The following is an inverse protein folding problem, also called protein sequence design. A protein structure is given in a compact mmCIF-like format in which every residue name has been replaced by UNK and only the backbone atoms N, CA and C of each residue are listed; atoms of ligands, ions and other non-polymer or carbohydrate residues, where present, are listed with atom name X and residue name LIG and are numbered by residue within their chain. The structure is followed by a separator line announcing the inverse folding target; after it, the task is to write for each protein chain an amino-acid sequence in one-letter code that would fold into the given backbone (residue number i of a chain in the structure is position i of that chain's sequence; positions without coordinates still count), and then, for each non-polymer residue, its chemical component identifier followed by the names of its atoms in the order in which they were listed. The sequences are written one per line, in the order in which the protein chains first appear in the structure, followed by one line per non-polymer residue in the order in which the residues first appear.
data_IF_541792104520
#
_entry.id   IF_541792104520
#
_cell.length_a   1.000
_cell.length_b   1.000
_cell.length_c   1.000
_cell.angle_alpha   90.00
_cell.angle_beta   90.00
_cell.angle_gamma   90.00
#
_symmetry.space_group_name_H-M   'P 1'
#
loop_
_entity.id
_entity.type
_entity.pdbx_description
1 polymer ?
#
# COMPACT_ATOMS: atom_id res chain seq x y z
N UNK A 1 -53.57 -0.87 -21.75
CA UNK A 1 -53.82 -0.48 -22.89
C UNK A 1 -52.91 1.11 -23.03
N UNK A 2 -52.10 1.28 -23.93
CA UNK A 2 -51.41 2.26 -24.41
C UNK A 2 -50.18 3.23 -23.63
N UNK A 3 -49.15 3.17 -24.32
CA UNK A 3 -48.16 3.91 -24.22
C UNK A 3 -48.17 5.34 -24.03
N UNK A 4 -47.61 5.86 -23.79
CA UNK A 4 -46.34 7.29 -23.98
C UNK A 4 -44.95 7.59 -23.05
N UNK A 5 -43.95 7.18 -24.15
CA UNK A 5 -43.41 7.91 -25.03
C UNK A 5 -42.67 9.45 -24.46
N UNK A 6 -41.18 9.59 -25.02
CA UNK A 6 -40.34 9.97 -24.37
C UNK A 6 -40.91 11.71 -24.13
N UNK A 7 -39.73 12.03 -23.36
CA UNK A 7 -38.85 13.33 -23.02
C UNK A 7 -37.86 13.52 -22.22
N UNK A 8 -36.56 13.35 -22.43
CA UNK A 8 -35.72 14.28 -21.91
C UNK A 8 -35.98 15.46 -21.76
N UNK A 9 -35.15 16.31 -20.50
CA UNK A 9 -35.03 17.54 -20.70
C UNK A 9 -33.14 17.63 -19.96
N UNK A 10 -32.75 18.11 -21.30
CA UNK A 10 -31.72 18.74 -20.95
C UNK A 10 -31.46 20.38 -20.64
N UNK A 11 -31.37 20.86 -19.55
CA UNK A 11 -31.01 22.04 -19.26
C UNK A 11 -30.63 21.53 -17.37
N UNK A 12 -29.77 22.21 -16.83
CA UNK A 12 -28.77 23.58 -17.44
C UNK A 12 -27.23 23.29 -16.88
N UNK A 13 -26.47 23.62 -17.46
CA UNK A 13 -25.30 24.34 -16.79
C UNK A 13 -25.27 24.44 -15.48
N UNK A 14 -23.36 23.96 -14.51
CA UNK A 14 -24.11 24.75 -13.06
C UNK A 14 -22.74 24.09 -11.97
N UNK A 15 -21.87 24.74 -12.23
CA UNK A 15 -20.33 23.98 -11.75
C UNK A 15 -20.45 23.08 -10.53
N UNK A 16 -19.57 21.97 -10.32
CA UNK A 16 -18.79 22.39 -9.78
C UNK A 16 -17.47 21.01 -9.82
N UNK A 17 -16.03 21.82 -10.26
CA UNK A 17 -15.19 20.30 -10.43
C UNK A 17 -14.74 19.67 -9.54
N UNK A 18 -14.82 18.64 -9.30
CA UNK A 18 -13.92 16.99 -9.29
C UNK A 18 -14.48 15.44 -9.28
N UNK A 19 -14.35 15.25 -10.53
CA UNK A 19 -14.44 13.80 -10.67
C UNK A 19 -13.37 13.28 -9.83
N UNK A 20 -13.60 12.92 -8.62
CA UNK A 20 -12.73 11.80 -7.90
C UNK A 20 -13.04 10.78 -8.65
N UNK A 21 -11.65 10.73 -9.45
CA UNK A 21 -11.76 9.46 -9.91
C UNK A 21 -11.15 8.05 -9.05
N UNK A 22 -12.09 7.95 -7.91
CA UNK A 22 -12.06 6.42 -7.36
C UNK A 22 -12.07 5.44 -8.18
N UNK A 23 -10.32 5.13 -8.78
CA UNK A 23 -10.15 3.99 -9.39
C UNK A 23 -10.88 2.59 -9.03
N UNK A 24 -12.12 2.47 -9.54
CA UNK A 24 -12.63 1.09 -9.08
C UNK A 24 -11.73 0.13 -9.34
N UNK A 25 -10.95 -0.27 -8.23
CA UNK A 25 -10.26 -1.69 -8.37
C UNK A 25 -11.05 -3.09 -8.09
N UNK A 26 -11.55 -3.17 -9.35
CA UNK A 26 -12.23 -4.17 -9.76
C UNK A 26 -11.06 -5.70 -9.32
N UNK A 27 -11.22 -5.96 -8.40
CA UNK A 27 -10.72 -7.27 -8.39
C UNK A 27 -8.91 -7.55 -7.42
N UNK A 28 -8.54 -6.44 -6.75
CA UNK A 28 -7.33 -6.61 -6.33
C UNK A 28 -7.82 -6.55 -4.39
N UNK A 29 -7.25 -7.33 -3.82
CA UNK A 29 -7.43 -7.61 -2.59
C UNK A 29 -5.66 -7.86 -2.12
N UNK A 30 -4.89 -6.58 -2.72
CA UNK A 30 -3.28 -6.35 -1.58
C UNK A 30 -3.86 -5.33 -0.54
N UNK A 31 -2.33 -5.60 -0.09
CA UNK A 31 -2.51 -5.09 1.36
C UNK A 31 -1.55 -4.02 1.25
N UNK A 32 -1.77 -2.71 1.70
CA UNK A 32 -0.57 -1.88 1.37
C UNK A 32 -0.19 -1.51 2.91
N UNK A 33 1.41 -1.41 3.20
CA UNK A 33 2.27 -1.12 3.94
C UNK A 33 3.12 -0.24 3.84
N UNK A 34 2.63 0.87 4.44
CA UNK A 34 4.20 2.17 4.61
C UNK A 34 5.76 1.41 5.02
N UNK A 35 6.59 1.62 4.77
CA UNK A 35 7.99 1.35 4.32
C UNK A 35 8.68 2.79 4.84
N UNK A 36 9.58 2.58 5.58
CA UNK A 36 10.76 3.33 6.31
C UNK A 36 11.75 3.59 5.37
N UNK A 37 12.39 4.45 4.37
CA UNK A 37 13.82 4.38 3.61
C UNK A 37 14.94 5.37 4.34
N UNK A 38 15.94 4.56 4.79
CA UNK A 38 17.29 5.40 4.92
C UNK A 38 18.23 4.90 4.04
N UNK A 39 18.66 5.64 3.73
CA UNK A 39 20.48 5.59 3.18
C UNK A 39 21.54 7.00 3.56
N UNK A 40 22.69 6.27 4.07
CA UNK A 40 23.70 6.76 4.15
C UNK A 40 24.71 7.59 2.85
N UNK A 41 25.43 8.23 4.00
CA UNK A 41 26.22 8.46 2.42
C UNK A 41 27.27 7.23 1.88
N UNK A 42 27.22 6.54 1.27
CA UNK A 42 28.83 5.51 0.54
C UNK A 42 27.25 3.99 0.83
N UNK A 43 26.22 3.93 1.69
CA UNK A 43 25.54 2.89 1.62
C UNK A 43 24.49 2.40 0.46
N UNK A 44 23.99 1.19 0.45
CA UNK A 44 22.56 1.06 -0.37
C UNK A 44 21.35 1.61 0.85
N UNK A 45 20.41 1.38 -0.01
CA UNK A 45 19.01 1.65 0.49
C UNK A 45 18.70 0.72 1.10
N UNK A 46 18.55 1.30 2.40
CA UNK A 46 17.95 0.71 3.64
C UNK A 46 16.20 0.41 3.91
N UNK A 47 15.48 -0.61 4.16
CA UNK A 47 14.34 -0.56 4.36
C UNK A 47 13.39 -1.07 5.44
N UNK A 48 12.80 -0.80 6.00
CA UNK A 48 12.33 -1.23 7.24
C UNK A 48 10.70 -0.68 6.93
N UNK A 49 10.24 -1.93 7.21
CA UNK A 49 8.51 -2.32 7.52
C UNK A 49 7.92 -2.94 8.44
N UNK A 50 7.19 -1.21 8.84
CA UNK A 50 7.17 -1.10 10.34
C UNK A 50 5.85 -1.74 11.16
N UNK A 51 4.79 -2.08 10.15
CA UNK A 51 3.42 -2.77 10.09
C UNK A 51 3.76 -4.07 10.27
N UNK A 52 5.33 -5.10 9.87
CA UNK A 52 5.71 -5.93 10.21
C UNK A 52 6.57 -6.59 10.47
N UNK A 53 7.00 -6.39 11.88
CA UNK A 53 8.08 -6.34 12.96
C UNK A 53 8.79 -7.84 11.91
N UNK A 54 10.20 -7.44 12.44
CA UNK A 54 11.18 -8.24 11.65
C UNK A 54 11.16 -8.21 10.17
N UNK A 55 10.55 -7.55 9.85
CA UNK A 55 10.35 -7.24 8.24
C UNK A 55 12.04 -6.19 7.52
N UNK A 56 12.49 -6.43 7.56
CA UNK A 56 14.17 -5.67 7.00
C UNK A 56 13.90 -5.92 5.33
N UNK A 57 14.31 -5.08 4.86
CA UNK A 57 15.59 -5.54 2.80
C UNK A 57 15.97 -3.98 2.67
N UNK A 58 16.33 -4.41 1.66
CA UNK A 58 17.50 -3.37 0.99
C UNK A 58 17.65 -3.48 -0.51
N UNK A 59 18.59 -2.45 -1.20
CA UNK A 59 18.44 -2.55 -2.61
C UNK A 59 20.02 -1.09 -2.71
N UNK A 60 20.71 -1.60 -4.30
CA UNK A 60 21.81 -0.44 -4.70
C UNK A 60 20.62 0.91 -5.19
N UNK A 61 19.22 0.55 -5.57
CA UNK A 61 18.18 1.83 -5.60
C UNK A 61 17.44 1.66 -4.95
N UNK A 62 16.85 2.71 -5.13
CA UNK A 62 15.25 2.79 -4.47
C UNK A 62 14.11 1.85 -5.31
N UNK A 63 14.44 1.73 -6.20
CA UNK A 63 13.40 1.02 -7.21
C UNK A 63 13.30 -0.40 -6.41
N UNK A 64 14.95 -1.03 -6.62
CA UNK A 64 15.43 -2.33 -6.28
C UNK A 64 15.18 -2.74 -4.96
N UNK A 65 15.83 -1.59 -4.16
CA UNK A 65 15.05 -1.77 -2.40
C UNK A 65 13.56 -1.91 -2.26
N UNK A 66 12.77 -1.35 -3.30
CA UNK A 66 10.76 -1.79 -3.25
C UNK A 66 10.35 -2.82 -3.69
N UNK A 67 11.22 -3.52 -4.69
CA UNK A 67 11.01 -4.77 -5.26
C UNK A 67 11.40 -5.90 -4.20
N UNK A 68 12.62 -5.60 -3.62
CA UNK A 68 12.92 -6.78 -2.73
C UNK A 68 12.43 -6.43 -1.59
N UNK A 69 11.67 -5.54 -0.82
CA UNK A 69 10.90 -5.10 0.12
C UNK A 69 9.84 -6.18 -0.15
N UNK A 70 9.23 -6.06 -1.00
CA UNK A 70 7.99 -6.90 -1.44
C UNK A 70 7.97 -8.73 -1.11
N UNK A 71 9.07 -8.18 -1.75
CA UNK A 71 9.87 -10.44 -1.48
C UNK A 71 9.65 -10.79 -0.60
N UNK A 72 9.96 -9.90 0.36
CA UNK A 72 10.43 -10.32 1.94
C UNK A 72 9.50 -9.85 2.63
N UNK A 73 8.62 -9.02 2.42
CA UNK A 73 6.99 -9.30 2.88
C UNK A 73 6.42 -10.68 2.56
N UNK A 74 6.26 -10.92 1.78
CA UNK A 74 5.53 -12.51 0.42
C UNK A 74 6.25 -12.92 1.72
N UNK A 75 7.38 -13.67 1.65
CA UNK A 75 8.46 -14.58 2.03
C UNK A 75 8.15 -14.84 3.65
N UNK A 76 7.65 -13.91 4.22
CA UNK A 76 7.81 -13.62 6.02
C UNK A 76 6.43 -14.31 6.31
N UNK A 77 5.28 -13.36 5.86
CA UNK A 77 3.99 -14.29 5.80
C UNK A 77 4.16 -15.84 5.31
N UNK A 78 3.95 -16.18 4.27
CA UNK A 78 4.40 -17.58 3.97
C UNK A 78 4.97 -18.11 5.05
N UNK A 79 6.20 -18.03 5.65
CA UNK A 79 6.61 -18.77 6.40
C UNK A 79 5.91 -18.53 8.13
N UNK A 80 5.38 -17.63 7.99
CA UNK A 80 4.57 -17.65 9.58
C UNK A 80 3.29 -18.79 9.46
N UNK A 81 2.91 -18.43 8.32
CA UNK A 81 1.44 -19.31 7.75
C UNK A 81 2.14 -21.23 7.55
N UNK A 82 3.23 -21.15 7.38
CA UNK A 82 3.69 -22.70 7.29
C UNK A 82 3.94 -23.04 8.50
N UNK A 83 4.13 -21.82 9.74
CA UNK A 83 4.49 -22.12 10.96
C UNK A 83 3.11 -22.50 11.55
N UNK A 84 1.96 -22.51 11.35
CA UNK A 84 0.58 -22.07 12.02
C UNK A 84 0.64 -21.19 13.06
N UNK A 85 1.43 -20.04 12.73
CA UNK A 85 1.55 -18.54 13.51
C UNK A 85 0.25 -17.74 12.69
N UNK A 86 -0.19 -16.93 13.16
CA UNK A 86 -1.15 -15.86 12.73
C UNK A 86 -0.51 -14.97 12.03
N UNK A 87 -0.63 -14.55 11.08
CA UNK A 87 -0.59 -13.44 10.67
C UNK A 87 -1.52 -12.37 10.71
N UNK A 88 -1.51 -11.55 11.45
CA UNK A 88 -2.15 -10.25 11.88
C UNK A 88 -1.40 -8.94 11.60
N UNK A 89 -1.58 -7.83 10.73
CA UNK A 89 -0.85 -6.94 9.99
C UNK A 89 -1.85 -5.79 9.80
N UNK A 90 -1.48 -4.79 10.72
CA UNK A 90 -2.20 -3.55 10.95
C UNK A 90 -1.64 -2.85 9.38
N UNK A 91 -2.16 -1.58 8.71
CA UNK A 91 -2.40 -1.22 7.97
C UNK A 91 -1.82 0.63 8.29
N UNK A 92 -0.87 0.86 9.40
CA UNK A 92 -0.59 1.91 9.86
C UNK A 92 -0.55 3.11 8.85
N UNK A 93 -1.22 4.35 8.84
CA UNK A 93 -0.86 5.25 8.06
C UNK A 93 1.00 6.06 8.32
N UNK A 94 1.53 6.73 7.20
CA UNK A 94 2.83 7.13 7.10
C UNK A 94 2.38 8.76 8.26
N UNK A 95 1.49 9.16 8.36
CA UNK A 95 1.44 10.50 9.02
C UNK A 95 1.75 10.26 10.35
N UNK A 96 1.34 8.50 10.68
CA UNK A 96 1.31 8.31 12.50
C UNK A 96 2.46 7.98 12.28
N UNK A 97 3.21 6.91 11.63
CA UNK A 97 4.77 6.61 11.74
C UNK A 97 6.09 7.31 11.84
N UNK A 98 5.40 8.29 10.79
CA UNK A 98 6.61 9.34 10.90
C UNK A 98 6.58 10.04 11.49
N UNK A 99 5.83 10.54 12.65
CA UNK A 99 6.26 11.07 14.19
C UNK A 99 6.80 10.56 15.31
N UNK A 100 6.92 8.93 14.84
CA UNK A 100 8.09 8.50 15.29
C UNK A 100 9.33 8.91 15.46
N UNK A 101 10.32 9.04 16.10
CA UNK A 101 11.98 9.48 15.96
C UNK A 101 12.74 8.13 15.81
N UNK A 102 12.15 7.28 15.73
CA UNK A 102 13.15 5.74 15.54
C UNK A 102 12.88 5.85 13.67
N UNK A 103 12.34 6.97 13.40
CA UNK A 103 12.15 6.64 11.99
C UNK A 103 12.43 8.63 11.28
N UNK A 104 13.17 9.45 11.94
CA UNK A 104 13.77 10.57 11.80
C UNK A 104 14.84 10.92 10.36
N UNK A 105 14.04 11.29 9.14
CA UNK A 105 15.10 11.19 8.22
C UNK A 105 14.95 10.09 7.10
N UNK A 106 13.83 9.50 7.43
CA UNK A 106 12.96 8.60 6.89
C UNK A 106 12.43 9.08 5.47
N UNK A 107 12.84 8.39 4.11
CA UNK A 107 12.08 8.18 2.83
C UNK A 107 10.36 7.11 2.99
N UNK A 108 9.54 7.94 2.84
CA UNK A 108 8.37 6.82 2.88
C UNK A 108 7.81 6.47 1.71
N UNK A 109 7.45 5.53 1.60
CA UNK A 109 6.77 4.84 0.62
C UNK A 109 5.36 3.77 0.64
N UNK A 110 4.77 3.80 -0.15
CA UNK A 110 3.67 2.39 0.12
C UNK A 110 4.17 1.49 -0.48
N UNK A 111 3.88 0.30 0.08
CA UNK A 111 4.08 -0.94 -1.46
C UNK A 111 2.47 -1.99 -0.67
N UNK A 112 1.97 -1.87 -2.32
CA UNK A 112 1.08 -3.14 -2.26
C UNK A 112 1.68 -4.72 -2.57
N UNK A 113 1.38 -5.66 -1.48
CA UNK A 113 1.39 -7.37 -1.46
C UNK A 113 0.00 -7.48 -1.26
N UNK A 114 0.04 -8.79 -2.29
CA UNK A 114 -0.60 -9.71 -2.26
C UNK A 114 -0.35 -10.48 -1.42
N UNK A 115 -1.49 -11.13 -0.31
CA UNK A 115 -1.28 -11.99 0.96
C UNK A 115 -2.03 -13.16 0.51
N UNK A 116 -1.33 -14.30 1.34
CA UNK A 116 -2.85 -15.70 1.18
C UNK A 116 -3.82 -15.08 2.25
N UNK A 117 -4.98 -15.35 2.25
CA UNK A 117 -5.90 -15.17 2.69
C UNK A 117 -6.06 -16.57 3.87
N UNK A 118 -5.99 -16.67 5.36
CA UNK A 118 -6.20 -18.11 6.22
C UNK A 118 -7.95 -18.53 5.57
N UNK A 119 -8.00 -19.56 5.31
CA UNK A 119 -9.13 -19.92 4.82
C UNK A 119 -9.04 -21.00 6.52
#
# INVERSE_FOLDING_TARGET
MFVTSLRSPLISMGRLCHALIIRPHIGRTGMEFPIAVHKDAGSVFGVTVPDIPGVHSWGETMGEAIENTKVAIASHVETLLALGEGAHFTCSTVEELSANPDYAGAVWANVEVELPRRT
#
